data_IF_890813405195
#
_entry.id   IF_890813405195
#
_cell.length_a   1.000
_cell.length_b   1.000
_cell.length_c   1.000
_cell.angle_alpha   90.00
_cell.angle_beta   90.00
_cell.angle_gamma   90.00
#
_symmetry.space_group_name_H-M   'P 1'
#
loop_
_entity.id
_entity.type
_entity.pdbx_description
1 polymer ?
#
# COMPACT_ATOMS: atom_id res chain seq x y z
N UNK A 1 40.86 12.86 9.98
CA UNK A 1 41.02 13.14 8.85
C UNK A 1 40.95 12.44 7.82
N UNK A 2 41.14 11.55 7.78
CA UNK A 2 40.60 9.48 6.64
C UNK A 2 39.69 10.12 6.30
N UNK A 3 38.93 10.26 7.07
CA UNK A 3 37.22 10.10 6.56
C UNK A 3 36.68 11.64 6.08
N UNK A 4 36.88 12.71 6.15
CA UNK A 4 37.18 13.27 5.63
C UNK A 4 37.51 13.82 3.93
N UNK A 5 38.62 13.49 3.69
CA UNK A 5 39.30 13.31 2.82
C UNK A 5 38.50 12.26 2.02
N UNK A 6 38.28 11.31 2.35
CA UNK A 6 37.38 10.19 1.68
C UNK A 6 35.82 10.52 1.29
N UNK A 7 35.15 11.44 1.87
CA UNK A 7 34.42 11.73 1.65
C UNK A 7 34.25 12.95 0.48
N UNK A 8 35.30 13.66 0.20
CA UNK A 8 35.93 14.66 -0.76
C UNK A 8 36.40 14.13 -2.02
N UNK A 9 36.65 12.87 -1.53
CA UNK A 9 37.30 11.81 -2.82
C UNK A 9 35.33 11.17 -3.40
N UNK A 10 34.75 10.91 -3.02
CA UNK A 10 33.15 10.59 -2.94
C UNK A 10 32.60 11.82 -3.59
N UNK A 11 32.43 12.73 -3.23
CA UNK A 11 32.00 13.76 -3.94
C UNK A 11 32.28 14.26 -5.09
N UNK A 12 34.20 14.15 -5.29
CA UNK A 12 34.73 14.04 -6.99
C UNK A 12 33.79 13.47 -7.87
N UNK A 13 33.76 11.85 -6.96
CA UNK A 13 33.26 10.58 -8.07
C UNK A 13 31.72 11.04 -8.26
N UNK A 14 31.05 11.73 -7.47
CA UNK A 14 29.61 11.73 -7.66
C UNK A 14 29.61 13.30 -8.63
N UNK A 15 30.78 14.16 -8.73
CA UNK A 15 30.19 15.03 -9.77
C UNK A 15 30.64 14.92 -11.09
N UNK A 16 31.57 13.48 -11.01
CA UNK A 16 32.12 13.26 -12.40
C UNK A 16 30.82 12.15 -12.71
N UNK A 17 30.10 11.71 -12.30
CA UNK A 17 29.22 10.46 -12.44
C UNK A 17 27.82 11.28 -13.09
N UNK A 18 27.67 12.53 -12.43
CA UNK A 18 26.50 13.29 -12.36
C UNK A 18 26.93 14.74 -14.30
N UNK A 19 28.05 14.70 -14.43
CA UNK A 19 29.01 15.16 -15.40
C UNK A 19 28.75 14.71 -16.65
N UNK A 20 28.76 13.44 -16.52
CA UNK A 20 28.61 12.14 -17.91
C UNK A 20 27.46 11.85 -18.33
N UNK A 21 26.80 12.01 -16.71
CA UNK A 21 24.73 12.30 -17.35
C UNK A 21 24.82 12.79 -17.95
N UNK A 22 24.71 14.23 -17.57
CA UNK A 22 24.36 15.18 -18.08
C UNK A 22 24.89 15.47 -19.77
N UNK A 23 25.82 14.97 -19.67
CA UNK A 23 26.85 15.09 -21.31
C UNK A 23 26.17 13.85 -22.06
N UNK A 24 25.31 12.44 -21.22
CA UNK A 24 24.52 11.78 -21.98
C UNK A 24 22.74 12.63 -22.57
N UNK A 25 22.91 13.47 -22.22
CA UNK A 25 21.43 13.54 -22.48
C UNK A 25 21.46 14.99 -23.88
N UNK A 26 22.43 15.19 -23.68
CA UNK A 26 22.24 16.68 -24.38
C UNK A 26 23.10 15.88 -26.13
N UNK A 27 23.93 14.83 -26.30
CA UNK A 27 24.53 13.73 -27.10
C UNK A 27 22.74 13.47 -28.27
N UNK A 28 21.65 13.76 -27.45
CA UNK A 28 20.89 13.17 -28.44
C UNK A 28 20.18 13.46 -29.37
N UNK A 29 20.90 15.10 -30.05
CA UNK A 29 20.63 15.64 -30.82
C UNK A 29 20.79 15.58 -32.13
N UNK A 30 22.12 14.67 -32.77
CA UNK A 30 22.59 15.02 -33.66
C UNK A 30 22.24 13.19 -34.70
N UNK A 31 22.30 14.09 -35.93
CA UNK A 31 21.30 12.56 -36.82
C UNK A 31 22.94 11.93 -37.33
N UNK A 32 22.48 10.72 -37.34
CA UNK A 32 23.63 9.59 -38.60
C UNK A 32 24.78 8.77 -38.12
N UNK A 33 24.84 7.84 -38.29
CA UNK A 33 26.10 6.63 -38.45
C UNK A 33 27.30 6.67 -37.14
N UNK A 34 27.64 8.37 -37.13
CA UNK A 34 28.76 8.54 -35.73
C UNK A 34 28.09 8.08 -34.53
N UNK A 35 26.44 8.37 -34.39
CA UNK A 35 25.98 8.09 -33.04
C UNK A 35 26.07 7.27 -32.69
N UNK A 36 26.40 5.96 -33.43
CA UNK A 36 26.73 4.55 -32.44
C UNK A 36 27.99 4.35 -32.48
N UNK A 37 28.95 5.22 -32.56
CA UNK A 37 30.49 5.08 -31.98
C UNK A 37 30.78 6.11 -30.67
N UNK A 38 29.75 7.37 -30.88
CA UNK A 38 29.63 8.25 -29.55
C UNK A 38 28.72 7.78 -28.18
N UNK A 39 27.70 6.92 -29.06
CA UNK A 39 27.05 6.39 -28.03
C UNK A 39 27.46 5.33 -27.04
N UNK A 40 28.43 4.01 -27.62
CA UNK A 40 29.03 3.11 -27.12
C UNK A 40 30.06 3.75 -26.43
N UNK A 41 30.94 4.41 -26.72
CA UNK A 41 31.79 5.34 -25.88
C UNK A 41 31.22 5.89 -24.40
N UNK A 42 30.05 6.91 -24.47
CA UNK A 42 29.52 7.65 -23.94
C UNK A 42 29.09 6.71 -23.11
N UNK A 43 28.12 5.40 -23.28
CA UNK A 43 28.19 4.13 -22.05
C UNK A 43 28.63 3.14 -21.43
N UNK A 44 29.91 3.67 -22.42
CA UNK A 44 31.45 3.12 -21.55
C UNK A 44 32.01 3.92 -20.07
N UNK A 45 31.95 5.33 -20.43
CA UNK A 45 32.36 6.50 -19.73
C UNK A 45 31.25 6.28 -18.58
N UNK A 46 30.34 5.47 -18.46
CA UNK A 46 29.09 6.15 -17.39
C UNK A 46 28.94 4.89 -16.53
N UNK A 47 29.19 3.54 -17.37
CA UNK A 47 29.32 2.47 -16.61
C UNK A 47 30.79 2.95 -15.45
N UNK A 48 32.12 2.91 -16.09
CA UNK A 48 33.32 2.92 -15.01
C UNK A 48 32.96 4.67 -14.32
N UNK A 49 32.02 5.25 -14.59
CA UNK A 49 31.97 6.09 -13.50
C UNK A 49 30.85 5.75 -12.56
N UNK A 50 30.04 5.05 -12.38
CA UNK A 50 28.96 4.39 -11.89
C UNK A 50 29.92 3.35 -10.87
N UNK A 51 30.74 2.77 -11.00
CA UNK A 51 31.72 1.53 -10.95
C UNK A 51 32.78 2.55 -9.60
N UNK A 52 32.96 3.68 -10.06
CA UNK A 52 33.99 4.72 -9.62
C UNK A 52 33.11 4.94 -8.22
N UNK A 53 32.24 5.71 -8.83
CA UNK A 53 31.20 6.07 -7.70
C UNK A 53 30.99 4.86 -6.49
N UNK A 54 30.44 3.78 -6.92
CA UNK A 54 30.17 3.01 -6.32
C UNK A 54 31.30 2.19 -5.30
N UNK A 55 32.29 2.21 -5.85
CA UNK A 55 33.37 1.95 -4.66
C UNK A 55 34.12 3.26 -4.21
N UNK A 56 33.79 4.29 -4.49
CA UNK A 56 34.07 5.22 -3.65
C UNK A 56 33.02 5.50 -2.17
N UNK A 57 31.84 5.20 -2.78
CA UNK A 57 30.39 5.29 -1.86
C UNK A 57 31.15 3.78 -1.02
N UNK A 58 31.10 2.77 -1.05
CA UNK A 58 31.84 1.30 -0.43
C UNK A 58 32.93 2.02 0.99
N UNK A 59 33.96 2.96 0.35
CA UNK A 59 34.96 3.04 1.17
C UNK A 59 34.32 3.77 2.29
N UNK A 60 33.71 4.64 1.80
CA UNK A 60 32.95 6.26 3.00
C UNK A 60 31.84 4.99 4.28
N UNK A 61 31.51 4.26 3.63
CA UNK A 61 30.18 3.51 4.22
C UNK A 61 30.90 2.53 5.57
N UNK A 62 31.98 1.90 4.82
CA UNK A 62 33.19 1.19 6.00
C UNK A 62 33.87 2.00 6.75
N UNK A 63 34.06 3.25 6.48
CA UNK A 63 34.50 3.99 7.52
C UNK A 63 33.54 4.72 8.56
N UNK A 64 32.47 4.52 7.90
CA UNK A 64 31.01 5.13 9.07
C UNK A 64 30.97 4.05 9.97
N UNK A 65 30.55 2.64 9.44
CA UNK A 65 31.33 1.51 10.65
C UNK A 65 32.05 1.46 11.50
N UNK A 66 33.29 1.96 10.81
CA UNK A 66 34.39 1.49 11.62
C UNK A 66 35.00 2.99 12.56
N UNK A 67 34.22 3.73 12.53
CA UNK A 67 34.17 5.09 13.12
C UNK A 67 32.69 5.57 14.08
N UNK A 68 31.79 4.10 13.83
CA UNK A 68 30.53 4.08 14.61
C UNK A 68 29.54 5.18 14.65
N UNK A 69 30.14 6.08 13.47
CA UNK A 69 29.12 7.14 13.16
C UNK A 69 27.79 6.98 14.05
N UNK A 70 26.90 6.04 12.72
CA UNK A 70 25.55 5.81 12.74
C UNK A 70 25.07 5.67 14.54
N UNK A 71 25.85 4.74 15.07
CA UNK A 71 25.58 4.61 16.19
C UNK A 71 25.47 6.06 17.53
N UNK A 72 26.55 6.85 17.04
CA UNK A 72 26.76 7.94 17.64
C UNK A 72 25.50 8.89 17.37
N UNK A 73 25.27 8.90 16.01
CA UNK A 73 23.81 9.99 15.52
C UNK A 73 22.34 9.41 15.83
N UNK A 74 22.32 7.67 15.99
CA UNK A 74 21.26 7.31 16.90
C UNK A 74 21.14 7.24 18.22
N UNK A 75 22.30 7.37 18.96
CA UNK A 75 22.46 7.80 20.57
C UNK A 75 21.75 9.26 20.57
N UNK A 76 22.65 10.49 19.98
CA UNK A 76 22.20 11.68 19.59
C UNK A 76 20.37 12.53 19.14
N UNK A 77 20.08 11.14 18.21
CA UNK A 77 18.56 10.77 18.11
C UNK A 77 17.87 10.59 19.43
N UNK A 78 18.19 9.61 19.83
CA UNK A 78 17.56 9.35 20.93
C UNK A 78 17.72 10.64 22.20
N UNK A 79 18.69 10.96 22.49
CA UNK A 79 18.84 12.50 23.37
C UNK A 79 17.89 13.00 22.80
N UNK A 80 18.21 13.50 21.59
CA UNK A 80 16.95 14.59 21.16
C UNK A 80 15.77 14.53 21.52
N UNK A 81 15.31 13.55 21.22
CA UNK A 81 13.81 12.74 21.09
C UNK A 81 13.55 12.73 22.28
N UNK A 82 14.38 12.06 23.25
CA UNK A 82 14.11 11.94 24.71
C UNK A 82 14.71 13.42 25.59
N UNK A 83 15.18 14.73 25.37
CA UNK A 83 14.88 15.94 25.23
C UNK A 83 13.75 16.50 25.11
N UNK A 84 13.07 16.47 23.81
CA UNK A 84 11.87 17.09 23.44
C UNK A 84 10.79 16.50 24.03
N UNK A 85 10.63 15.25 24.61
CA UNK A 85 9.45 14.47 25.48
C UNK A 85 9.31 14.84 26.90
N UNK A 86 10.66 15.45 27.69
CA UNK A 86 11.37 15.72 28.97
C UNK A 86 10.27 17.30 28.63
N UNK A 87 10.89 18.34 27.53
CA UNK A 87 10.50 19.30 27.47
C UNK A 87 9.29 19.52 27.03
N UNK A 88 8.20 18.56 26.20
CA UNK A 88 7.27 18.75 26.39
C UNK A 88 5.88 18.49 27.28
N UNK A 89 6.68 17.42 28.09
CA UNK A 89 6.48 17.02 29.80
C UNK A 89 6.56 18.44 30.26
N UNK A 90 7.56 19.34 30.97
CA UNK A 90 7.63 20.41 31.35
C UNK A 90 6.92 21.64 30.89
N UNK A 91 6.40 21.81 29.51
CA UNK A 91 5.50 22.32 28.91
C UNK A 91 4.11 22.68 29.05
N UNK A 92 3.66 21.44 29.32
CA UNK A 92 2.19 20.79 29.70
C UNK A 92 1.88 21.24 30.97
N UNK A 93 2.98 21.29 31.85
CA UNK A 93 2.71 21.47 33.78
C UNK A 93 2.57 22.77 33.90
N UNK A 94 2.58 23.83 33.07
CA UNK A 94 2.43 25.42 33.19
C UNK A 94 2.70 25.53 34.69
N UNK A 95 3.68 24.78 35.30
CA UNK A 95 4.46 24.96 36.87
C UNK A 95 5.86 25.41 36.71
N UNK A 96 6.01 26.88 36.46
CA UNK A 96 7.40 27.10 36.61
C UNK A 96 8.35 26.55 38.15
N UNK A 97 9.42 25.40 37.66
CA UNK A 97 10.50 26.24 38.31
C UNK A 97 10.75 25.86 40.39
N UNK A 98 9.84 25.46 40.78
CA UNK A 98 9.68 25.64 42.62
C UNK A 98 9.15 24.52 43.02
N UNK A 99 9.07 23.55 42.50
CA UNK A 99 9.35 22.32 43.16
C UNK A 99 10.32 20.85 42.85
N UNK A 100 11.58 21.38 42.89
CA UNK A 100 12.64 20.62 42.41
C UNK A 100 12.68 20.05 44.45
N UNK A 101 11.94 19.17 44.97
CA UNK A 101 11.75 18.79 46.19
C UNK A 101 11.75 17.36 45.87
N UNK A 102 13.13 16.09 46.49
CA UNK A 102 12.76 14.84 46.38
C UNK A 102 11.57 14.34 46.65
N UNK A 103 11.04 13.81 45.44
CA UNK A 103 9.64 13.15 45.32
C UNK A 103 9.92 11.89 46.31
N UNK A 104 9.36 12.42 47.99
CA UNK A 104 9.33 11.30 48.86
C UNK A 104 7.83 10.82 48.48
N UNK A 105 7.93 9.29 48.08
CA UNK A 105 8.59 8.65 47.83
C UNK A 105 9.06 8.37 46.67
N UNK A 106 10.42 7.80 46.69
CA UNK A 106 11.20 7.37 45.26
C UNK A 106 10.47 6.91 44.07
N UNK A 107 10.88 7.98 42.68
CA UNK A 107 10.05 7.11 42.11
C UNK A 107 10.35 5.60 41.61
N UNK A 108 9.15 4.84 41.62
CA UNK A 108 9.58 3.58 40.79
C UNK A 108 10.66 3.04 40.30
N UNK A 109 11.74 2.38 39.76
CA UNK A 109 12.45 2.19 38.52
C UNK A 109 11.41 1.43 37.79
N UNK A 110 11.22 2.54 36.06
CA UNK A 110 10.60 1.24 34.93
C UNK A 110 11.37 0.83 34.41
N UNK A 111 11.22 -0.64 34.24
CA UNK A 111 11.82 -1.13 32.68
C UNK A 111 11.66 -1.24 31.71
N UNK A 112 12.62 -1.37 30.65
CA UNK A 112 12.19 -0.49 29.45
C UNK A 112 10.75 -1.32 28.80
N UNK A 113 10.73 -2.19 28.84
CA UNK A 113 9.79 -3.12 28.24
C UNK A 113 8.25 -2.32 28.62
N UNK A 114 8.16 -1.91 30.01
CA UNK A 114 7.00 -1.55 30.32
C UNK A 114 6.71 0.09 29.94
N UNK A 115 7.84 0.92 29.95
CA UNK A 115 7.77 2.09 29.31
C UNK A 115 7.25 2.05 27.80
N UNK A 116 7.78 0.64 26.71
CA UNK A 116 7.19 0.54 25.78
C UNK A 116 5.55 0.35 25.62
N UNK A 117 5.91 -0.41 26.53
CA UNK A 117 3.49 -0.54 26.77
C UNK A 117 3.07 0.31 27.77
N UNK A 118 3.84 1.74 27.60
CA UNK A 118 2.84 2.98 28.48
C UNK A 118 3.11 3.82 27.61
N UNK A 119 4.40 4.01 26.57
CA UNK A 119 4.28 4.71 24.71
C UNK A 119 2.73 4.33 24.38
N UNK A 120 2.37 3.10 24.28
CA UNK A 120 1.04 3.09 23.66
C UNK A 120 0.15 3.49 23.82
N UNK A 121 0.20 3.48 25.54
CA UNK A 121 -1.19 4.13 26.29
C UNK A 121 -1.23 5.97 26.25
N UNK A 122 -0.26 6.46 26.25
CA UNK A 122 0.00 7.29 25.80
C UNK A 122 -0.19 8.37 24.70
N UNK A 123 -0.52 7.36 23.90
CA UNK A 123 -0.87 7.87 22.14
C UNK A 123 -1.92 8.17 22.40
N UNK A 124 -3.01 8.04 23.08
CA UNK A 124 -4.28 8.37 23.19
C UNK A 124 -4.85 9.33 23.76
N UNK A 125 -4.71 10.84 23.45
CA UNK A 125 -4.96 11.92 24.61
C UNK A 125 -6.16 11.81 24.80
N UNK A 126 -6.90 11.21 24.60
CA UNK A 126 -8.51 11.03 24.80
C UNK A 126 -7.99 10.33 26.52
N UNK A 127 -7.41 9.56 26.60
CA UNK A 127 -7.09 9.08 28.11
C UNK A 127 -5.92 10.00 29.25
N UNK A 128 -5.31 10.76 28.40
CA UNK A 128 -4.19 12.13 29.30
C UNK A 128 -5.18 12.48 30.06
N UNK A 129 -6.52 13.33 30.39
CA UNK A 129 -7.25 14.24 31.01
C UNK A 129 -7.63 13.12 32.08
N UNK A 130 -7.85 11.82 32.15
CA UNK A 130 -8.59 11.41 33.43
C UNK A 130 -7.78 11.59 34.63
N UNK A 131 -6.92 11.54 34.51
CA UNK A 131 -5.45 11.63 36.01
C UNK A 131 -5.96 10.43 36.83
N UNK A 132 -6.31 9.59 36.23
CA UNK A 132 -6.46 7.77 36.79
C UNK A 132 -5.46 6.97 36.79
N UNK A 133 -4.67 6.32 36.88
CA UNK A 133 -3.88 5.42 36.55
C UNK A 133 -4.59 4.03 35.68
N UNK A 134 -4.72 4.61 34.88
CA UNK A 134 -5.41 3.55 33.90
C UNK A 134 -5.03 2.38 33.54
N UNK A 135 -2.99 2.22 34.21
CA UNK A 135 -2.38 1.20 33.55
C UNK A 135 -3.17 -0.02 34.72
N UNK A 136 -3.71 -0.19 36.05
CA UNK A 136 -4.60 -0.92 36.27
C UNK A 136 -5.46 -1.71 35.72
N UNK A 137 -6.10 -1.19 35.11
CA UNK A 137 -7.74 -1.40 34.18
C UNK A 137 -7.38 -2.70 33.29
N UNK A 138 -8.13 -3.93 33.09
CA UNK A 138 -8.16 -4.93 32.44
C UNK A 138 -7.72 -4.64 31.23
N UNK A 139 -8.33 -3.82 30.18
CA UNK A 139 -8.52 -3.57 28.92
C UNK A 139 -6.98 -2.69 28.99
N UNK A 140 -6.36 -2.43 29.47
CA UNK A 140 -4.79 -2.10 29.77
C UNK A 140 -3.83 -2.44 29.36
N UNK A 141 -4.32 -3.92 29.77
CA UNK A 141 -3.19 -4.47 29.55
C UNK A 141 -2.42 -5.38 28.56
N UNK A 142 -1.45 -5.40 28.13
CA UNK A 142 -1.37 -6.41 26.16
C UNK A 142 -2.32 -7.35 25.88
N UNK A 143 -2.39 -8.30 26.69
CA UNK A 143 -3.58 -9.16 26.45
C UNK A 143 -4.84 -8.50 26.27
N UNK A 144 -5.70 -7.79 27.04
CA UNK A 144 -6.66 -6.95 27.51
C UNK A 144 -7.12 -6.23 25.83
N UNK A 145 -5.55 -5.79 25.46
CA UNK A 145 -6.05 -4.85 24.03
C UNK A 145 -5.70 -5.82 22.58
N UNK A 146 -5.13 -6.78 23.03
CA UNK A 146 -5.18 -7.74 22.06
C UNK A 146 -6.48 -8.67 21.75
N UNK A 147 -7.25 -8.52 22.93
CA UNK A 147 -8.58 -9.34 23.36
C UNK A 147 -9.66 -8.52 22.45
N UNK A 148 -9.64 -6.76 22.93
CA UNK A 148 -11.03 -6.03 22.83
C UNK A 148 -10.29 -5.74 20.86
N UNK A 149 -8.97 -6.05 20.28
CA UNK A 149 -9.11 -5.93 18.82
C UNK A 149 -9.51 -7.07 18.51
N UNK A 150 -9.37 -7.85 18.90
CA UNK A 150 -10.08 -9.26 17.96
C UNK A 150 -11.58 -8.99 18.06
N UNK A 151 -12.38 -8.56 19.30
CA UNK A 151 -13.12 -8.48 19.46
C UNK A 151 -14.03 -7.70 18.41
N UNK A 152 -13.33 -6.39 18.46
CA UNK A 152 -13.90 -5.16 18.02
C UNK A 152 -13.26 -5.56 15.89
N UNK A 153 -12.50 -6.92 15.78
CA UNK A 153 -12.43 -7.02 14.29
C UNK A 153 -13.44 -8.10 13.99
N UNK A 154 -14.28 -8.85 15.01
CA UNK A 154 -14.96 -9.95 14.32
C UNK A 154 -16.40 -9.07 14.53
N UNK A 155 -16.36 -8.13 15.03
CA UNK A 155 -17.59 -7.27 15.45
C UNK A 155 -18.03 -6.71 13.88
N UNK A 156 -17.14 -5.84 13.42
CA UNK A 156 -16.96 -5.52 12.22
C UNK A 156 -16.67 -6.24 11.24
N UNK A 157 -16.01 -7.63 11.06
CA UNK A 157 -16.31 -8.50 10.53
C UNK A 157 -17.70 -8.82 9.60
N UNK A 158 -18.40 -9.20 11.32
CA UNK A 158 -20.18 -9.41 10.82
C UNK A 158 -20.62 -7.86 10.47
N UNK A 159 -20.45 -7.04 10.42
CA UNK A 159 -21.18 -5.83 9.91
C UNK A 159 -20.02 -5.73 8.20
N UNK A 160 -19.59 -6.06 7.83
CA UNK A 160 -18.61 -6.20 6.75
C UNK A 160 -19.01 -7.02 5.78
N UNK A 161 -19.87 -8.60 6.23
CA UNK A 161 -20.74 -9.54 5.35
C UNK A 161 -21.91 -8.86 5.28
N UNK A 162 -22.56 -8.14 6.16
CA UNK A 162 -24.10 -7.40 5.44
C UNK A 162 -23.36 -6.57 4.40
N UNK A 163 -22.36 -5.68 4.81
CA UNK A 163 -22.64 -4.54 3.18
C UNK A 163 -21.63 -5.42 2.15
N UNK A 164 -21.25 -6.52 2.21
CA UNK A 164 -20.71 -7.18 1.03
C UNK A 164 -21.45 -7.82 0.44
N UNK A 165 -23.11 -7.88 0.99
CA UNK A 165 -24.12 -8.72 0.51
C UNK A 165 -24.69 -7.74 -0.62
N UNK A 166 -24.31 -6.27 -0.40
CA UNK A 166 -25.31 -5.34 -0.97
C UNK A 166 -23.85 -5.21 -2.40
N UNK A 167 -22.88 -5.39 -1.65
CA UNK A 167 -21.74 -4.66 -2.73
C UNK A 167 -21.31 -5.42 -3.60
N UNK A 168 -21.69 -7.16 -3.54
CA UNK A 168 -21.52 -8.16 -4.30
C UNK A 168 -22.46 -7.87 -5.56
N UNK A 169 -24.18 -7.28 -5.02
CA UNK A 169 -24.79 -7.14 -5.80
C UNK A 169 -24.97 -6.43 -6.94
N UNK A 170 -24.20 -4.82 -6.11
CA UNK A 170 -23.72 -4.09 -7.06
C UNK A 170 -22.56 -4.02 -8.06
N UNK A 171 -21.51 -4.74 -7.92
CA UNK A 171 -20.64 -5.56 -8.52
C UNK A 171 -21.11 -6.70 -9.81
N UNK A 172 -21.94 -7.58 -9.51
CA UNK A 172 -22.89 -8.40 -10.38
C UNK A 172 -23.65 -7.42 -11.19
N UNK A 173 -24.55 -6.36 -10.75
CA UNK A 173 -24.88 -5.30 -11.69
C UNK A 173 -24.51 -4.53 -12.69
N UNK A 174 -23.26 -4.24 -12.06
CA UNK A 174 -22.34 -3.44 -13.09
C UNK A 174 -21.86 -3.85 -14.31
N UNK A 175 -21.11 -5.17 -13.80
CA UNK A 175 -20.52 -5.91 -15.10
C UNK A 175 -22.11 -6.44 -15.72
N UNK A 176 -23.08 -6.96 -15.94
CA UNK A 176 -23.95 -6.87 -16.86
C UNK A 176 -24.56 -5.83 -17.31
N UNK A 177 -24.53 -4.94 -16.68
CA UNK A 177 -25.17 -3.58 -17.32
C UNK A 177 -23.83 -2.82 -18.27
N UNK A 178 -22.54 -3.10 -17.82
CA UNK A 178 -21.52 -1.94 -18.82
C UNK A 178 -21.41 -3.02 -20.08
N UNK A 179 -21.62 -4.67 -19.64
CA UNK A 179 -21.66 -5.83 -20.91
C UNK A 179 -22.79 -5.44 -21.71
N UNK A 180 -23.82 -4.75 -21.12
CA UNK A 180 -25.08 -4.76 -22.34
C UNK A 180 -24.75 -3.06 -22.73
N UNK A 181 -24.10 -2.13 -22.45
CA UNK A 181 -23.84 -0.95 -23.27
C UNK A 181 -22.87 -0.97 -23.63
N UNK A 182 -22.23 -1.61 -23.34
CA UNK A 182 -20.83 -1.52 -24.64
C UNK A 182 -21.51 -2.50 -26.14
N UNK A 183 -22.51 -3.34 -25.89
CA UNK A 183 -23.16 -3.89 -27.20
C UNK A 183 -24.41 -3.01 -27.73
N UNK A 184 -24.81 -2.19 -27.20
CA UNK A 184 -25.60 -1.46 -27.50
C UNK A 184 -24.91 -0.44 -28.58
N UNK A 185 -24.31 0.23 -27.85
CA UNK A 185 -23.22 1.01 -28.17
C UNK A 185 -22.14 0.77 -29.77
N UNK A 186 -21.75 -0.57 -29.87
CA UNK A 186 -21.42 -0.84 -31.15
C UNK A 186 -22.17 -1.36 -32.30
N UNK A 187 -23.34 -2.03 -31.57
CA UNK A 187 -24.57 -1.93 -32.73
C UNK A 187 -25.17 -0.67 -33.43
N UNK A 188 -25.26 0.91 -32.37
CA UNK A 188 -25.41 1.74 -32.84
C UNK A 188 -24.62 2.61 -33.91
N UNK A 189 -23.37 2.51 -33.25
CA UNK A 189 -22.08 3.16 -33.83
C UNK A 189 -22.03 2.57 -35.33
N UNK A 190 -22.24 0.90 -35.67
CA UNK A 190 -21.61 0.41 -36.38
C UNK A 190 -22.12 0.59 -37.87
N UNK A 191 -23.39 1.30 -37.67
CA UNK A 191 -24.14 1.68 -38.92
C UNK A 191 -23.67 3.35 -39.55
N UNK A 192 -22.81 3.78 -38.39
CA UNK A 192 -22.27 5.54 -38.86
C UNK A 192 -20.50 4.93 -39.32
N UNK A 193 -20.39 4.39 -38.41
CA UNK A 193 -18.51 4.14 -38.35
C UNK A 193 -18.04 3.20 -38.05
N UNK A 194 -18.26 1.80 -38.98
CA UNK A 194 -17.30 0.51 -38.97
C UNK A 194 -16.16 0.41 -37.81
N UNK A 195 -15.10 1.82 -38.11
CA UNK A 195 -14.04 1.57 -37.45
C UNK A 195 -14.16 1.87 -36.27
N UNK A 196 -14.63 2.86 -36.00
CA UNK A 196 -15.00 2.71 -34.20
C UNK A 196 -15.95 2.17 -33.66
N UNK A 197 -16.79 1.39 -34.04
CA UNK A 197 -17.96 0.16 -33.58
C UNK A 197 -16.42 -0.99 -33.41
N UNK A 198 -15.37 -1.10 -34.67
CA UNK A 198 -14.52 -2.01 -34.16
C UNK A 198 -13.57 -1.83 -33.14
N UNK A 199 -13.36 -0.72 -32.57
CA UNK A 199 -12.57 -0.43 -31.57
C UNK A 199 -13.38 -0.38 -30.18
N UNK A 200 -14.74 -0.13 -30.38
CA UNK A 200 -15.62 -0.49 -29.36
C UNK A 200 -15.52 -2.13 -28.74
N UNK A 201 -15.77 -3.15 -30.14
CA UNK A 201 -15.63 -4.16 -29.84
C UNK A 201 -14.42 -5.07 -29.61
N UNK A 202 -13.27 -4.18 -29.80
CA UNK A 202 -11.57 -4.78 -29.09
C UNK A 202 -11.90 -4.36 -27.81
N UNK A 203 -12.54 -3.06 -27.37
CA UNK A 203 -12.58 -2.89 -25.77
C UNK A 203 -13.53 -3.39 -25.45
N UNK A 204 -14.86 -4.14 -25.49
CA UNK A 204 -15.70 -4.63 -25.09
C UNK A 204 -15.05 -6.44 -24.51
N UNK A 205 -14.30 -7.09 -25.61
CA UNK A 205 -13.78 -8.12 -25.73
C UNK A 205 -12.30 -7.93 -24.79
N UNK A 206 -11.75 -6.92 -24.37
CA UNK A 206 -10.94 -6.55 -23.36
C UNK A 206 -11.58 -6.97 -21.95
N UNK A 207 -12.59 -5.97 -21.88
CA UNK A 207 -13.11 -6.43 -20.47
C UNK A 207 -13.76 -7.22 -20.20
N UNK A 208 -14.37 -8.08 -21.51
CA UNK A 208 -15.41 -9.38 -21.19
C UNK A 208 -14.10 -10.13 -20.91
N UNK A 209 -12.47 -10.85 -21.00
CA UNK A 209 -11.91 -11.22 -20.30
C UNK A 209 -11.81 -10.93 -18.79
N UNK A 210 -11.79 -9.93 -18.31
CA UNK A 210 -11.99 -9.39 -16.76
C UNK A 210 -13.45 -9.59 -15.95
N UNK A 211 -14.34 -9.79 -16.66
CA UNK A 211 -15.50 -9.81 -16.56
C UNK A 211 -15.95 -11.29 -16.36
N UNK A 212 -15.48 -12.22 -16.75
CA UNK A 212 -15.06 -13.57 -16.77
C UNK A 212 -14.69 -13.86 -15.37
N UNK A 213 -13.80 -13.44 -14.98
CA UNK A 213 -12.70 -13.62 -13.96
C UNK A 213 -13.70 -13.40 -12.87
N UNK A 214 -13.87 -12.44 -12.78
CA UNK A 214 -15.23 -11.70 -11.45
C UNK A 214 -16.25 -12.16 -11.84
N UNK A 215 -17.09 -12.97 -12.76
CA UNK A 215 -18.19 -13.88 -12.62
C UNK A 215 -17.80 -15.02 -11.97
N UNK A 216 -16.75 -15.68 -12.35
CA UNK A 216 -16.11 -16.88 -11.20
C UNK A 216 -16.35 -16.56 -9.93
N UNK A 217 -15.65 -15.42 -10.16
CA UNK A 217 -15.30 -15.54 -7.85
C UNK A 217 -16.34 -15.20 -7.61
N UNK A 218 -17.64 -14.11 -8.37
CA UNK A 218 -18.65 -14.49 -7.56
C UNK A 218 -19.91 -15.74 -7.65
N UNK A 219 -19.20 -16.34 -8.52
CA UNK A 219 -20.26 -17.72 -8.04
C UNK A 219 -19.89 -18.69 -7.09
N UNK A 220 -18.07 -18.13 -6.92
CA UNK A 220 -17.45 -19.04 -5.90
C UNK A 220 -18.15 -18.31 -4.74
N UNK A 221 -18.23 -16.86 -4.09
CA UNK A 221 -18.96 -16.73 -3.97
C UNK A 221 -19.96 -16.98 -3.17
N UNK A 222 -21.00 -17.09 -4.02
CA UNK A 222 -22.51 -17.66 -3.95
C UNK A 222 -22.49 -19.32 -3.26
N UNK A 223 -21.24 -19.92 -3.52
CA UNK A 223 -21.35 -21.12 -2.81
C UNK A 223 -20.27 -21.24 -1.32
N UNK A 224 -20.12 -20.14 -0.63
CA UNK A 224 -19.45 -20.44 0.64
C UNK A 224 -20.60 -20.66 1.73
N UNK A 225 -20.62 -21.01 2.15
CA UNK A 225 -20.74 -21.30 4.12
C UNK A 225 -21.41 -20.04 4.10
N UNK A 226 -22.75 -19.77 4.78
CA UNK A 226 -22.89 -18.27 5.15
C UNK A 226 -23.23 -17.28 4.42
N UNK A 227 -22.96 -17.40 2.92
CA UNK A 227 -23.71 -16.44 2.51
C UNK A 227 -24.84 -16.18 2.50
N UNK A 228 -25.40 -14.86 2.35
CA UNK A 228 -26.65 -14.90 2.68
C UNK A 228 -27.18 -13.88 1.35
N UNK A 229 -26.44 -12.74 0.82
CA UNK A 229 -26.71 -11.84 -0.68
C UNK A 229 -26.82 -12.57 -1.70
N UNK A 230 -26.90 -11.96 -2.88
CA UNK A 230 -27.19 -12.38 -4.54
C UNK A 230 -26.39 -12.02 -5.28
N UNK A 231 -26.18 -12.86 -6.27
CA UNK A 231 -25.31 -12.18 -7.50
C UNK A 231 -26.33 -12.02 -8.79
N UNK A 232 -27.83 -12.14 -8.46
CA UNK A 232 -28.61 -11.68 -9.73
C UNK A 232 -28.70 -9.85 -9.82
N UNK A 233 -28.46 -9.99 -10.89
CA UNK A 233 -29.12 -8.62 -11.67
C UNK A 233 -29.76 -7.91 -11.01
N UNK A 234 -29.50 -6.94 -9.97
CA UNK A 234 -29.83 -5.36 -9.67
C UNK A 234 -30.73 -4.50 -10.68
N UNK A 235 -31.11 -3.39 -10.18
CA UNK A 235 -31.23 -2.24 -10.87
C UNK A 235 -30.24 -1.00 -10.32
N UNK A 236 -29.46 -0.38 -11.48
CA UNK A 236 -28.66 0.57 -11.00
C UNK A 236 -29.63 1.32 -11.15
N UNK A 237 -29.18 2.60 -9.71
CA UNK A 237 -29.33 3.46 -9.41
C UNK A 237 -29.10 4.90 -10.37
N UNK A 238 -27.45 4.84 -10.79
CA UNK A 238 -27.22 5.45 -11.42
C UNK A 238 -27.52 5.49 -13.12
N UNK A 239 -28.27 5.91 -13.60
CA UNK A 239 -28.69 6.05 -15.11
C UNK A 239 -28.72 6.87 -15.67
N UNK A 240 -27.95 8.36 -15.06
CA UNK A 240 -27.34 9.07 -15.97
C UNK A 240 -26.53 8.88 -17.44
N UNK A 241 -26.18 10.29 -18.16
CA UNK A 241 -26.13 9.95 -19.14
C UNK A 241 -24.62 9.46 -19.67
N UNK A 242 -24.19 8.79 -19.96
CA UNK A 242 -23.05 7.67 -20.13
C UNK A 242 -22.37 7.01 -19.07
N UNK A 243 -23.28 6.70 -17.98
CA UNK A 243 -23.44 5.88 -17.35
C UNK A 243 -24.00 3.70 -17.18
N UNK A 244 -23.17 3.05 -16.91
CA UNK A 244 -23.38 1.86 -17.68
C UNK A 244 -24.62 0.97 -17.83
N UNK A 245 -25.52 1.75 -16.30
CA UNK A 245 -26.93 1.62 -16.51
C UNK A 245 -28.18 2.32 -17.07
N UNK A 246 -27.12 3.37 -17.84
CA UNK A 246 -27.99 4.41 -18.57
C UNK A 246 -28.60 3.70 -20.03
N UNK A 247 -29.53 4.15 -20.88
CA UNK A 247 -29.68 3.85 -22.22
C UNK A 247 -28.25 4.33 -23.18
N UNK A 248 -27.76 3.48 -23.76
CA UNK A 248 -26.56 3.70 -24.71
C UNK A 248 -27.36 4.69 -25.92
N UNK A 249 -26.64 6.12 -26.02
CA UNK A 249 -26.99 7.03 -27.22
C UNK A 249 -25.26 7.31 -27.71
N UNK A 250 -25.07 7.09 -28.25
CA UNK A 250 -23.72 7.62 -28.70
C UNK A 250 -24.11 8.91 -29.88
N UNK A 251 -24.23 10.19 -29.15
CA UNK A 251 -23.75 11.20 -29.84
C UNK A 251 -23.19 11.42 -30.91
N UNK A 252 -23.30 10.98 -32.18
CA UNK A 252 -22.59 11.23 -33.39
C UNK A 252 -23.07 12.49 -34.02
N UNK A 253 -22.24 13.52 -34.09
CA UNK A 253 -22.46 14.78 -34.54
C UNK A 253 -21.73 15.26 -35.91
N UNK A 254 -22.64 14.46 -37.16
CA UNK A 254 -22.48 14.98 -38.39
C UNK A 254 -22.34 16.02 -38.72
N UNK A 255 -20.45 15.85 -38.82
CA UNK A 255 -19.82 17.02 -39.23
C UNK A 255 -19.29 16.04 -40.66
N UNK A 256 -20.03 16.70 -41.74
CA UNK A 256 -19.94 16.23 -43.02
C UNK A 256 -18.49 16.42 -43.79
N UNK A 257 -18.53 15.34 -44.76
CA UNK A 257 -18.10 15.78 -45.93
C UNK A 257 -16.22 15.27 -45.69
N UNK A 258 -15.54 13.81 -47.08
CA UNK A 258 -14.35 13.74 -47.35
C UNK A 258 -14.04 12.84 -47.53
N UNK A 259 -14.68 12.29 -48.55
CA UNK A 259 -14.20 11.04 -49.53
C UNK A 259 -12.98 11.07 -49.85
N UNK A 260 -12.06 9.83 -49.65
CA UNK A 260 -10.60 9.04 -49.89
C UNK A 260 -10.14 7.79 -49.92
N UNK A 261 -10.13 7.23 -50.76
CA UNK A 261 -9.85 5.65 -50.82
C UNK A 261 -9.03 4.57 -50.58
N UNK A 262 -9.40 3.67 -49.57
CA UNK A 262 -8.54 2.32 -49.31
C UNK A 262 -7.93 1.71 -50.22
N UNK A 263 -6.99 0.86 -49.79
CA UNK A 263 -5.82 0.47 -48.90
C UNK A 263 -5.16 0.48 -49.24
N UNK A 264 -4.05 -0.24 -47.96
CA UNK A 264 -2.83 -0.70 -47.90
C UNK A 264 -2.64 -1.89 -46.74
N UNK A 265 -2.14 -3.15 -47.10
CA UNK A 265 -2.08 -4.08 -46.06
C UNK A 265 -1.06 -4.05 -45.40
N UNK A 266 -0.84 -4.62 -44.09
CA UNK A 266 0.46 -5.59 -43.51
C UNK A 266 -0.09 -5.64 -42.13
N UNK A 267 0.11 -7.04 -41.30
CA UNK A 267 0.72 -7.62 -40.17
C UNK A 267 -0.64 -8.75 -39.79
N UNK A 268 -0.56 -9.41 -40.47
CA UNK A 268 0.20 -10.71 -39.32
C UNK A 268 -1.01 -11.29 -38.02
N UNK A 269 -1.04 -12.64 -38.19
CA UNK A 269 -1.89 -13.28 -36.94
C UNK A 269 -0.92 -13.77 -36.03
N UNK A 270 -1.40 -13.35 -35.08
CA UNK A 270 -0.37 -14.80 -34.07
C UNK A 270 -1.56 -15.03 -33.11
N UNK A 271 -2.48 -16.50 -32.54
CA UNK A 271 -2.99 -16.98 -32.30
C UNK A 271 -2.08 -17.78 -31.30
N UNK A 272 -2.77 -17.65 -29.74
CA UNK A 272 -2.40 -18.29 -28.30
C UNK A 272 -1.23 -18.87 -28.23
N UNK A 273 -0.30 -18.94 -27.24
CA UNK A 273 -0.88 -19.92 -26.30
C UNK A 273 -0.45 -19.87 -24.84
N UNK A 274 -1.14 -20.80 -23.95
CA UNK A 274 -1.47 -20.48 -22.58
C UNK A 274 0.01 -21.31 -21.60
N UNK A 275 0.23 -20.73 -20.94
CA UNK A 275 0.58 -22.08 -19.55
C UNK A 275 0.21 -20.90 -18.54
N UNK A 276 -0.37 -21.98 -17.95
CA UNK A 276 -0.30 -21.81 -16.44
C UNK A 276 0.43 -23.07 -15.62
N UNK A 277 0.78 -22.96 -14.68
CA UNK A 277 1.25 -23.90 -13.82
C UNK A 277 1.82 -23.00 -12.17
N UNK A 278 1.24 -23.32 -11.18
CA UNK A 278 1.69 -23.80 -9.73
C UNK A 278 2.84 -23.41 -8.75
N UNK A 279 2.31 -22.51 -7.66
CA UNK A 279 2.92 -22.38 -7.01
C UNK A 279 2.27 -22.03 -5.57
N UNK A 280 1.43 -23.79 -5.04
CA UNK A 280 0.99 -24.11 -3.82
C UNK A 280 1.79 -25.43 -3.31
N UNK A 281 3.34 -25.11 -2.49
CA UNK A 281 3.64 -26.42 -2.10
C UNK A 281 4.58 -26.14 -1.42
N UNK A 282 4.56 -24.89 -0.38
CA UNK A 282 5.77 -24.82 0.84
C UNK A 282 5.12 -23.83 1.80
N UNK A 283 3.97 -24.09 2.40
CA UNK A 283 3.41 -22.84 3.59
C UNK A 283 3.06 -23.83 4.81
N UNK A 284 3.04 -25.50 4.34
CA UNK A 284 2.38 -26.47 5.29
C UNK A 284 3.70 -26.82 6.31
N UNK A 285 4.69 -26.16 6.33
CA UNK A 285 5.85 -27.16 7.32
C UNK A 285 6.53 -25.49 8.33
N UNK A 286 5.92 -24.96 8.04
CA UNK A 286 5.92 -23.15 9.33
C UNK A 286 4.33 -23.84 10.51
N UNK A 287 3.26 -24.29 9.88
CA UNK A 287 2.17 -23.97 10.79
C UNK A 287 2.08 -24.77 12.14
N UNK A 288 3.10 -25.96 12.33
CA UNK A 288 3.15 -26.83 13.39
C UNK A 288 3.95 -26.14 14.46
N UNK A 289 4.76 -25.31 14.25
CA UNK A 289 5.32 -24.69 15.42
C UNK A 289 4.81 -23.37 16.30
N UNK A 290 3.83 -23.01 15.33
CA UNK A 290 3.16 -21.20 15.85
C UNK A 290 1.63 -22.47 16.66
N UNK A 291 1.76 -23.83 16.74
CA UNK A 291 0.29 -24.14 17.16
C UNK A 291 0.03 -24.13 19.03
N UNK A 292 1.71 -24.14 19.11
CA UNK A 292 2.03 -24.80 20.82
C UNK A 292 1.97 -23.29 21.37
N UNK A 293 2.40 -22.00 20.87
CA UNK A 293 2.99 -20.73 21.72
C UNK A 293 1.61 -19.91 21.29
N UNK A 294 0.93 -20.33 20.72
CA UNK A 294 -0.48 -19.01 20.14
C UNK A 294 -1.72 -20.08 21.60
N UNK A 295 -1.75 -21.20 21.98
CA UNK A 295 -2.74 -21.25 23.35
C UNK A 295 -2.36 -20.33 24.27
N UNK A 296 -1.39 -20.32 24.80
CA UNK A 296 -1.19 -19.84 25.92
C UNK A 296 -1.75 -17.89 26.28
N UNK A 297 -1.30 -17.52 24.67
CA UNK A 297 -1.72 -16.51 24.37
C UNK A 297 -3.28 -16.27 24.11
N UNK A 298 -4.39 -17.08 24.09
CA UNK A 298 -5.38 -17.21 23.51
C UNK A 298 -5.93 -17.50 24.89
N UNK A 299 -5.30 -18.29 25.69
CA UNK A 299 -6.34 -18.64 27.15
C UNK A 299 -5.98 -17.25 28.14
N UNK A 300 -5.31 -16.82 27.43
CA UNK A 300 -4.98 -15.33 28.70
C UNK A 300 -5.57 -14.17 28.26
N UNK A 301 -5.84 -14.23 26.56
CA UNK A 301 -7.15 -13.18 25.75
C UNK A 301 -8.14 -13.23 26.75
N UNK A 302 -8.41 -14.95 26.86
CA UNK A 302 -9.62 -14.88 26.93
C UNK A 302 -10.15 -15.03 28.16
N UNK A 303 -9.40 -14.70 29.23
CA UNK A 303 -9.40 -14.85 30.59
C UNK A 303 -9.42 -13.06 30.57
N UNK A 304 -9.09 -12.10 29.54
CA UNK A 304 -9.07 -11.14 29.64
C UNK A 304 -10.43 -10.42 29.24
N UNK A 305 -10.64 -11.06 28.46
CA UNK A 305 -11.88 -10.64 27.67
C UNK A 305 -12.86 -10.85 28.89
N UNK A 306 -12.95 -12.23 29.38
CA UNK A 306 -14.05 -12.72 30.84
C UNK A 306 -13.81 -11.44 31.79
N UNK A 307 -12.57 -10.51 31.99
CA UNK A 307 -12.80 -9.99 33.15
C UNK A 307 -13.23 -8.42 32.58
N UNK A 308 -13.20 -8.07 31.21
CA UNK A 308 -13.68 -6.98 30.79
C UNK A 308 -14.98 -6.59 30.64
N UNK A 309 -15.57 -7.91 29.89
CA UNK A 309 -17.08 -8.22 29.72
C UNK A 309 -17.57 -8.16 31.39
N UNK A 310 -17.31 -8.66 32.18
CA UNK A 310 -17.85 -8.67 33.99
C UNK A 310 -17.69 -7.13 34.20
N UNK A 311 -16.86 -6.21 34.03
CA UNK A 311 -16.66 -5.10 34.27
C UNK A 311 -17.91 -4.05 33.60
N UNK A 312 -18.95 -4.22 32.92
CA UNK A 312 -19.59 -3.95 32.33
C UNK A 312 -20.83 -4.21 32.59
N UNK A 313 -21.36 -4.86 33.53
CA UNK A 313 -22.43 -5.91 34.26
C UNK A 313 -22.19 -4.42 35.78
N UNK A 314 -21.17 -3.50 36.03
CA UNK A 314 -21.44 -3.51 37.52
C UNK A 314 -22.08 -2.19 37.30
N UNK A 315 -22.50 -1.21 36.49
CA UNK A 315 -23.61 -0.30 36.44
C UNK A 315 -24.94 -0.04 36.50
#
# INVERSE_FOLDING_TARGET
>A
MEYLHQLREFQKSEQKFVAILEASAHSAVTTGSVLLGITRKLETARRHAMENHDKELQKVQRLEVRLEINRALDQLEGLVVACMFELTKMNRSQIGYSLWKPLCPPRRTLEWKKVVEYAFLADFDLLCDAHQDISTRPWATPAGRLAMDQHFKICRAREEIERLDVEIRRVATYLQDENQYLRDCEDQVSVHDPKLAHQIALHRCECGRFNKIHISRLLDISRLHGFTGTILRGQSTQTWLGESGSKAKACIDNVGVGAGPNPSKNGQYDVCESEGAEEQDLEEQRELKVKEEDKEDKEEALQALENIVNMSDDV
#
